data_IF_796163404817
#
_entry.id   IF_796163404817
#
_cell.length_a   1.000
_cell.length_b   1.000
_cell.length_c   1.000
_cell.angle_alpha   90.00
_cell.angle_beta   90.00
_cell.angle_gamma   90.00
#
_symmetry.space_group_name_H-M   'P 1'
#
loop_
_entity.id
_entity.type
_entity.pdbx_description
1 polymer ?
#
# COMPACT_ATOMS: atom_id res chain seq x y z
N UNK A 1 48.44 -39.19 -15.96
CA UNK A 1 48.32 -37.37 -16.13
C UNK A 1 47.05 -37.08 -16.43
N UNK A 2 46.75 -37.77 -17.69
CA UNK A 2 45.16 -37.31 -18.16
C UNK A 2 43.73 -37.41 -17.46
N UNK A 3 43.87 -38.64 -15.93
CA UNK A 3 43.04 -38.56 -15.45
C UNK A 3 42.64 -37.89 -14.21
N UNK A 4 44.08 -37.33 -14.12
CA UNK A 4 43.96 -36.27 -12.65
C UNK A 4 43.30 -34.50 -13.12
N UNK A 5 43.60 -34.64 -14.41
CA UNK A 5 42.99 -33.52 -15.13
C UNK A 5 41.56 -33.16 -15.14
N UNK A 6 40.95 -34.23 -15.71
CA UNK A 6 39.69 -34.63 -15.56
C UNK A 6 38.66 -34.45 -14.21
N UNK A 7 39.74 -34.80 -13.47
CA UNK A 7 39.05 -35.08 -11.52
C UNK A 7 38.99 -33.35 -11.60
N UNK A 8 40.18 -32.85 -11.63
CA UNK A 8 39.78 -30.93 -11.28
C UNK A 8 39.17 -30.22 -12.02
N UNK A 9 39.10 -30.53 -12.77
CA UNK A 9 37.96 -30.26 -14.08
C UNK A 9 36.47 -30.52 -13.39
N UNK A 10 36.08 -31.62 -13.18
CA UNK A 10 35.05 -31.74 -12.72
C UNK A 10 34.24 -31.48 -11.51
N UNK A 11 35.83 -31.04 -10.51
CA UNK A 11 35.68 -30.53 -9.40
C UNK A 11 35.44 -28.97 -9.85
N UNK A 12 35.83 -28.12 -10.40
CA UNK A 12 35.62 -26.81 -10.72
C UNK A 12 34.37 -26.39 -11.19
N UNK A 13 34.10 -27.46 -12.48
CA UNK A 13 32.80 -27.00 -13.17
C UNK A 13 31.61 -27.50 -12.04
N UNK A 14 31.76 -28.72 -11.19
CA UNK A 14 31.07 -28.39 -9.65
C UNK A 14 30.73 -27.30 -9.22
N UNK A 15 31.69 -26.82 -8.76
CA UNK A 15 31.89 -25.13 -7.91
C UNK A 15 31.32 -24.22 -8.74
N UNK A 16 31.22 -24.26 -9.95
CA UNK A 16 31.01 -23.30 -10.38
C UNK A 16 29.51 -22.90 -10.58
N UNK A 17 28.75 -24.40 -10.65
CA UNK A 17 27.44 -24.86 -10.76
C UNK A 17 27.02 -24.66 -9.47
N UNK A 18 27.29 -24.85 -8.58
CA UNK A 18 26.72 -24.90 -7.15
C UNK A 18 26.62 -23.31 -7.05
N UNK A 19 27.62 -22.56 -7.39
CA UNK A 19 27.90 -20.72 -6.98
C UNK A 19 27.01 -20.44 -7.98
N UNK A 20 26.91 -20.58 -8.97
CA UNK A 20 25.65 -20.47 -9.79
C UNK A 20 24.01 -20.26 -9.46
N UNK A 21 23.93 -22.03 -9.02
CA UNK A 21 22.69 -21.84 -8.62
C UNK A 21 22.58 -20.99 -7.35
N UNK A 22 23.18 -21.33 -6.15
CA UNK A 22 23.22 -20.56 -5.30
C UNK A 22 22.94 -18.95 -5.98
N UNK A 23 23.78 -18.21 -6.20
CA UNK A 23 23.53 -17.03 -6.93
C UNK A 23 21.66 -16.49 -7.10
N UNK A 24 21.66 -17.60 -7.89
CA UNK A 24 19.79 -18.08 -8.57
C UNK A 24 19.03 -17.62 -7.17
N UNK A 25 19.41 -18.77 -6.21
CA UNK A 25 18.48 -19.11 -5.48
C UNK A 25 17.97 -17.55 -4.39
N UNK A 26 19.44 -17.30 -4.07
CA UNK A 26 19.60 -16.11 -3.09
C UNK A 26 18.82 -14.58 -3.94
N UNK A 27 18.69 -14.45 -5.41
CA UNK A 27 18.00 -13.42 -5.81
C UNK A 27 17.00 -13.60 -5.95
N UNK A 28 16.86 -15.01 -6.06
CA UNK A 28 14.54 -15.36 -6.01
C UNK A 28 14.53 -15.35 -4.73
N UNK A 29 14.87 -15.75 -3.84
CA UNK A 29 14.64 -15.35 -2.14
C UNK A 29 14.61 -13.86 -1.83
N UNK A 30 15.46 -12.58 -2.68
CA UNK A 30 15.44 -11.51 -2.69
C UNK A 30 14.55 -10.71 -2.90
N UNK A 31 14.41 -11.26 -4.22
CA UNK A 31 12.99 -10.82 -5.08
C UNK A 31 11.57 -10.52 -3.95
N UNK A 32 11.19 -12.36 -3.55
CA UNK A 32 10.37 -12.83 -2.89
C UNK A 32 10.43 -11.89 -1.73
N UNK A 33 11.01 -11.65 -0.66
CA UNK A 33 10.97 -10.79 0.33
C UNK A 33 11.11 -9.29 0.31
N UNK A 34 11.45 -8.98 -0.86
CA UNK A 34 11.41 -7.61 -1.59
C UNK A 34 9.41 -6.93 -1.75
N UNK A 35 9.07 -8.42 -2.50
CA UNK A 35 7.50 -8.36 -2.81
C UNK A 35 6.82 -8.03 -1.38
N UNK A 36 7.03 -9.20 -0.46
CA UNK A 36 6.50 -9.16 0.42
C UNK A 36 6.38 -7.74 1.44
N UNK A 37 7.89 -7.50 1.24
CA UNK A 37 7.17 -5.67 1.98
C UNK A 37 6.99 -4.70 1.33
N UNK A 38 7.02 -5.15 -0.17
CA UNK A 38 5.75 -4.22 -0.49
C UNK A 38 4.32 -4.35 -0.16
N UNK A 39 3.56 -5.69 -0.26
CA UNK A 39 2.58 -6.37 -0.19
C UNK A 39 2.22 -5.32 1.37
N UNK A 40 3.32 -5.65 2.46
CA UNK A 40 2.73 -5.56 3.67
C UNK A 40 3.01 -4.29 3.57
N UNK A 41 3.42 -2.88 2.97
CA UNK A 41 3.64 -1.22 3.23
C UNK A 41 2.05 -0.99 2.62
N UNK A 42 1.51 -1.61 1.48
CA UNK A 42 0.14 -1.27 0.85
C UNK A 42 -0.88 -1.73 2.21
N UNK A 43 -0.53 -3.08 2.55
CA UNK A 43 -1.66 -3.28 3.24
C UNK A 43 -1.50 -2.57 4.10
N UNK A 44 -0.60 -2.10 5.32
CA UNK A 44 -0.19 -0.89 6.04
C UNK A 44 -0.98 -0.07 5.92
N UNK A 45 -1.08 0.69 4.70
CA UNK A 45 -1.53 2.29 4.28
C UNK A 45 -2.95 1.87 3.91
N UNK A 46 -3.52 0.67 2.99
CA UNK A 46 -4.94 0.49 3.13
C UNK A 46 -5.44 0.64 4.86
N UNK A 47 -5.26 -0.32 5.48
CA UNK A 47 -5.71 -0.19 7.13
C UNK A 47 -5.83 1.35 7.63
N UNK A 48 -4.77 1.42 7.22
CA UNK A 48 -4.88 3.34 8.05
C UNK A 48 -5.23 3.85 7.71
N UNK A 49 -5.80 3.97 5.95
CA UNK A 49 -6.63 5.04 5.44
C UNK A 49 -8.05 4.71 5.81
N UNK A 50 -8.31 3.46 6.33
CA UNK A 50 -9.55 3.20 6.83
C UNK A 50 -9.90 3.34 8.01
N UNK A 51 -8.58 3.33 8.88
CA UNK A 51 -8.95 3.62 10.76
C UNK A 51 -9.12 5.18 10.36
N UNK A 52 -8.52 5.96 9.33
CA UNK A 52 -8.68 7.50 9.72
C UNK A 52 -9.91 7.78 9.25
N UNK A 53 -10.61 7.21 7.92
CA UNK A 53 -11.82 7.38 7.83
C UNK A 53 -12.76 7.18 8.86
N UNK A 54 -12.62 5.96 9.32
CA UNK A 54 -13.80 5.76 10.67
C UNK A 54 -13.83 6.36 11.75
N UNK A 55 -12.86 7.10 11.89
CA UNK A 55 -12.14 8.24 13.33
C UNK A 55 -13.60 9.31 12.83
N UNK A 56 -12.89 9.80 11.10
CA UNK A 56 -13.36 10.91 10.67
C UNK A 56 -14.97 11.09 10.63
N UNK A 57 -15.60 9.78 10.04
CA UNK A 57 -17.12 9.60 10.19
C UNK A 57 -17.84 9.40 11.62
N UNK A 58 -17.07 8.76 12.07
CA UNK A 58 -17.77 8.65 14.32
C UNK A 58 -18.04 10.11 14.37
N UNK A 59 -16.60 11.39 14.21
CA UNK A 59 -17.00 12.46 14.39
C UNK A 59 -17.90 13.49 14.00
N UNK A 60 -18.14 13.48 12.69
CA UNK A 60 -19.37 14.06 11.77
C UNK A 60 -20.82 13.06 12.72
N UNK A 61 -20.81 11.97 12.80
CA UNK A 61 -22.24 11.76 13.50
C UNK A 61 -22.10 12.30 14.97
N UNK A 62 -21.20 12.48 15.22
CA UNK A 62 -21.09 13.01 16.80
C UNK A 62 -21.28 14.47 16.62
N UNK A 63 -21.09 15.40 15.89
CA UNK A 63 -21.02 16.40 15.28
C UNK A 63 -22.62 16.49 15.03
N UNK A 64 -23.43 15.70 14.57
CA UNK A 64 -24.78 15.90 13.51
C UNK A 64 -25.39 15.50 15.15
N UNK A 65 -24.99 14.66 15.90
CA UNK A 65 -26.22 14.93 17.49
C UNK A 65 -25.73 15.82 18.24
N UNK A 66 -24.97 17.03 17.92
CA UNK A 66 -24.22 18.27 18.60
C UNK A 66 -23.76 17.98 19.98
N UNK A 67 -22.53 17.12 19.61
CA UNK A 67 -21.76 16.66 20.79
C UNK A 67 -20.27 17.19 20.26
N UNK A 68 -19.92 17.94 21.22
CA UNK A 68 -18.65 19.29 20.54
C UNK A 68 -17.26 18.42 20.78
N UNK A 69 -16.23 18.79 20.15
CA UNK A 69 -15.53 17.85 19.67
C UNK A 69 -13.99 17.75 20.71
N UNK A 70 -13.79 17.04 21.55
CA UNK A 70 -13.17 16.57 22.45
C UNK A 70 -11.81 16.70 21.98
N UNK A 71 -10.82 17.23 23.33
CA UNK A 71 -9.32 17.06 22.97
C UNK A 71 -8.95 15.91 22.75
N UNK A 72 -9.76 14.70 22.92
CA UNK A 72 -8.98 13.48 22.58
C UNK A 72 -9.21 12.72 21.31
N UNK A 73 -10.46 13.24 20.78
CA UNK A 73 -10.71 12.80 19.37
C UNK A 73 -9.93 13.78 18.64
N UNK A 74 -9.72 15.17 18.89
CA UNK A 74 -8.89 15.94 17.74
C UNK A 74 -7.66 14.88 17.99
N UNK A 75 -7.06 14.78 18.94
CA UNK A 75 -5.74 13.81 18.61
C UNK A 75 -5.66 12.47 18.27
N UNK A 76 -6.76 11.67 18.13
CA UNK A 76 -6.92 10.57 17.43
C UNK A 76 -7.34 10.71 16.10
N UNK A 77 -7.95 11.94 15.49
CA UNK A 77 -7.53 12.31 13.86
C UNK A 77 -6.08 12.19 13.42
N UNK A 78 -5.59 13.05 14.55
CA UNK A 78 -4.19 13.60 14.27
C UNK A 78 -3.77 12.71 14.11
N UNK A 79 -3.46 11.53 15.25
CA UNK A 79 -2.36 10.34 14.94
C UNK A 79 -2.99 9.47 14.19
N UNK A 80 -4.25 9.25 13.57
CA UNK A 80 -4.50 8.83 12.61
C UNK A 80 -4.10 9.09 11.08
N UNK A 81 -3.95 10.55 10.63
CA UNK A 81 -3.66 11.40 10.20
C UNK A 81 -1.85 11.01 9.84
N UNK A 82 -1.01 11.11 10.78
CA UNK A 82 0.40 10.39 11.00
C UNK A 82 0.44 9.18 10.53
N UNK A 83 -0.38 8.48 10.99
CA UNK A 83 -0.61 6.70 10.16
C UNK A 83 -0.38 6.59 8.78
N UNK A 84 -1.10 7.23 8.51
CA UNK A 84 -1.48 7.10 7.03
C UNK A 84 -0.26 7.68 6.16
N UNK A 85 -0.14 9.11 6.77
CA UNK A 85 1.54 9.53 6.15
C UNK A 85 2.80 8.49 5.71
N UNK A 86 2.78 8.10 7.17
CA UNK A 86 3.87 7.24 7.78
C UNK A 86 3.78 5.78 6.95
N UNK A 87 2.68 5.54 6.71
CA UNK A 87 2.27 4.01 5.86
C UNK A 87 2.04 4.41 4.08
N UNK A 88 2.43 5.30 3.79
CA UNK A 88 2.98 5.78 2.63
C UNK A 88 4.16 6.23 2.28
N UNK A 89 4.88 6.91 3.39
CA UNK A 89 6.41 6.91 3.21
C UNK A 89 6.69 5.36 2.79
N UNK A 90 6.19 4.48 3.76
CA UNK A 90 6.84 2.92 4.05
C UNK A 90 7.38 2.44 2.50
N UNK A 91 5.31 2.95 2.33
CA UNK A 91 5.46 2.16 0.61
C UNK A 91 6.30 3.18 -0.36
N UNK A 92 6.24 4.27 -0.76
CA UNK A 92 6.85 4.84 -1.57
C UNK A 92 8.37 4.57 -1.12
N UNK A 93 8.60 4.46 -0.15
CA UNK A 93 10.32 3.73 -0.19
C UNK A 93 10.44 2.61 -0.59
N UNK A 94 9.85 1.24 -0.17
CA UNK A 94 9.91 -0.03 -0.56
C UNK A 94 9.69 -0.48 -2.00
N UNK A 95 9.08 0.88 -2.76
CA UNK A 95 8.88 -0.19 -4.27
C UNK A 95 9.11 1.62 -5.24
N UNK A 96 9.87 1.60 -6.46
CA UNK A 96 9.94 1.89 -7.77
C UNK A 96 8.67 2.08 -8.97
N UNK A 97 7.91 1.81 -8.46
CA UNK A 97 6.68 1.08 -9.03
C UNK A 97 6.02 2.41 -9.57
N UNK A 98 5.88 3.12 -10.36
CA UNK A 98 5.16 4.58 -10.36
C UNK A 98 3.52 4.01 -10.51
N UNK A 99 2.87 3.22 -10.97
CA UNK A 99 1.53 3.09 -10.82
C UNK A 99 1.21 2.89 -9.60
N UNK A 100 1.70 1.88 -8.75
CA UNK A 100 1.39 1.42 -7.78
C UNK A 100 1.81 2.38 -6.53
N UNK A 101 2.55 3.65 -7.02
CA UNK A 101 2.74 5.10 -6.11
C UNK A 101 1.87 6.13 -6.22
N UNK A 102 1.60 6.27 -7.40
CA UNK A 102 0.56 7.07 -7.77
C UNK A 102 -0.91 6.61 -7.55
N UNK A 103 -1.27 5.43 -7.19
CA UNK A 103 -2.18 4.65 -6.51
C UNK A 103 -2.30 4.69 -4.64
N UNK A 104 -1.23 4.99 -4.52
CA UNK A 104 -1.24 5.06 -3.06
C UNK A 104 -1.29 6.66 -2.58
N UNK A 105 -0.85 7.16 -3.43
CA UNK A 105 -0.80 9.02 -3.46
C UNK A 105 -2.17 9.17 -3.19
N UNK A 106 -2.84 8.92 -4.29
CA UNK A 106 -4.31 9.01 -4.38
C UNK A 106 -5.67 8.32 -3.35
N UNK A 107 -4.77 7.21 -2.90
CA UNK A 107 -5.53 6.43 -1.63
C UNK A 107 -5.39 7.39 -0.30
N UNK A 108 -4.08 8.05 0.20
CA UNK A 108 -3.72 8.23 1.37
C UNK A 108 -3.90 9.77 1.24
N UNK A 109 -3.80 10.40 0.57
CA UNK A 109 -4.77 11.80 0.10
C UNK A 109 -5.69 12.29 0.00
N UNK A 110 -6.53 11.52 -0.77
CA UNK A 110 -8.34 11.49 -0.59
C UNK A 110 -8.65 10.96 0.92
N UNK A 111 -8.22 10.06 1.67
CA UNK A 111 -8.32 9.83 3.07
C UNK A 111 -8.07 11.32 4.16
N UNK A 112 -7.47 11.81 4.02
CA UNK A 112 -6.64 12.87 4.57
C UNK A 112 -7.38 14.35 4.35
N UNK A 113 -7.80 14.23 3.20
CA UNK A 113 -8.71 15.40 2.49
C UNK A 113 -9.80 15.36 3.22
N UNK A 114 -10.76 14.51 3.73
CA UNK A 114 -11.94 14.49 4.40
C UNK A 114 -11.88 15.40 5.28
N UNK A 115 -10.46 15.52 6.41
CA UNK A 115 -10.36 16.19 7.29
C UNK A 115 -10.20 17.98 7.30
N UNK A 116 -9.91 18.20 5.82
CA UNK A 116 -9.56 19.59 5.45
C UNK A 116 -11.11 20.17 4.94
N UNK A 117 -12.17 19.23 4.76
CA UNK A 117 -13.85 19.88 4.38
C UNK A 117 -14.00 20.74 5.68
N UNK A 118 -14.56 22.29 5.57
CA UNK A 118 -15.07 23.34 6.17
C UNK A 118 -16.47 22.71 6.43
N UNK A 119 -16.56 22.25 7.88
CA UNK A 119 -17.76 21.79 8.28
C UNK A 119 -18.68 22.55 8.46
N UNK A 120 -18.67 24.14 9.40
CA UNK A 120 -19.13 25.29 9.91
C UNK A 120 -20.19 24.34 10.82
N UNK A 121 -21.89 25.33 11.03
CA UNK A 121 -22.32 24.75 12.26
C UNK A 121 -23.17 23.62 11.68
N UNK A 122 -23.90 22.27 12.29
CA UNK A 122 -24.48 21.93 12.38
C UNK A 122 -26.15 22.60 12.80
N UNK A 123 -27.33 22.31 11.59
CA UNK A 123 -28.19 22.94 12.01
C UNK A 123 -29.42 21.67 11.72
N UNK A 124 -30.33 21.37 12.73
CA UNK A 124 -31.41 20.09 12.85
C UNK A 124 -30.92 18.91 12.28
N UNK A 125 -29.92 18.65 12.68
CA UNK A 125 -28.58 17.56 12.60
C UNK A 125 -28.01 17.59 11.03
N UNK A 126 -28.41 18.28 10.32
CA UNK A 126 -27.25 18.57 9.19
C UNK A 126 -26.38 19.42 9.48
N UNK A 127 -25.30 19.87 7.78
CA UNK A 127 -24.46 20.79 8.23
C UNK A 127 -25.52 20.88 6.94
N UNK A 128 -24.46 22.41 6.46
CA UNK A 128 -25.02 22.95 5.32
C UNK A 128 -24.70 22.04 3.43
N UNK A 129 -25.61 22.41 2.93
CA UNK A 129 -25.58 21.40 1.83
C UNK A 129 -24.73 21.37 1.35
N UNK A 130 -23.59 22.26 0.49
CA UNK A 130 -22.65 22.31 0.17
C UNK A 130 -22.11 21.89 0.94
N UNK A 131 -21.59 21.62 2.34
CA UNK A 131 -21.03 20.84 2.78
C UNK A 131 -21.18 19.16 3.05
N UNK A 132 -22.78 19.00 2.66
CA UNK A 132 -22.95 17.33 2.62
C UNK A 132 -23.02 17.10 1.22
N UNK A 133 -22.98 17.94 0.08
CA UNK A 133 -22.42 17.93 -1.18
C UNK A 133 -20.80 17.33 -1.24
N UNK A 134 -19.95 17.67 -0.34
CA UNK A 134 -18.38 17.79 -0.47
C UNK A 134 -18.42 16.50 0.82
N UNK A 135 -19.05 16.07 1.47
CA UNK A 135 -18.56 14.83 2.34
C UNK A 135 -18.99 13.89 1.38
N UNK A 136 -20.15 13.79 0.72
CA UNK A 136 -20.59 12.61 -0.29
C UNK A 136 -19.35 12.51 -0.80
N UNK A 137 -19.21 13.70 -1.99
CA UNK A 137 -17.87 13.94 -2.94
C UNK A 137 -16.86 12.81 -2.12
N UNK A 138 -16.36 13.16 -0.85
CA UNK A 138 -15.08 13.31 -0.60
C UNK A 138 -15.27 11.50 -0.24
N UNK A 139 -16.07 10.69 0.55
CA UNK A 139 -16.49 9.91 0.92
C UNK A 139 -16.06 8.91 -0.57
N UNK A 140 -16.65 9.34 -1.35
CA UNK A 140 -17.09 8.54 -3.08
C UNK A 140 -15.46 8.48 -3.22
N UNK A 141 -14.80 9.61 -3.59
CA UNK A 141 -13.00 9.78 -4.25
C UNK A 141 -12.58 9.07 -3.05
N UNK A 142 -12.40 8.83 -1.36
CA UNK A 142 -11.74 8.07 -0.87
C UNK A 142 -11.98 6.55 -0.98
N UNK A 143 -13.21 6.18 -1.13
CA UNK A 143 -13.21 4.52 -1.40
C UNK A 143 -13.10 4.20 -2.59
N UNK A 144 -13.24 5.42 -3.94
CA UNK A 144 -12.59 4.97 -5.14
C UNK A 144 -11.29 4.57 -5.21
N UNK A 145 -10.31 5.66 -4.38
CA UNK A 145 -9.08 5.70 -4.87
C UNK A 145 -8.27 4.27 -3.78
N UNK A 146 -8.73 3.94 -2.55
CA UNK A 146 -8.35 2.81 -1.64
C UNK A 146 -8.92 1.70 -2.55
N UNK A 147 -10.09 1.35 -3.71
CA UNK A 147 -10.15 0.59 -4.39
C UNK A 147 -8.56 0.46 -5.49
N UNK A 148 -8.47 1.42 -6.14
CA UNK A 148 -7.55 1.70 -6.78
C UNK A 148 -6.28 0.93 -6.71
N UNK A 149 -6.10 1.37 -4.97
CA UNK A 149 -4.79 1.43 -4.97
C UNK A 149 -4.78 -0.55 -4.72
N UNK A 150 -6.02 -1.00 -3.72
CA UNK A 150 -5.52 -2.39 -4.00
C UNK A 150 -5.98 -3.49 -5.10
N UNK A 151 -6.25 -2.60 -6.46
CA UNK A 151 -6.45 -3.22 -7.69
C UNK A 151 -4.77 -2.78 -8.20
N UNK A 152 -4.28 -2.17 -8.34
CA UNK A 152 -2.83 -2.05 -8.38
C UNK A 152 -1.60 -2.98 -7.81
N UNK A 153 -2.63 -3.07 -6.69
CA UNK A 153 -1.54 -4.23 -6.14
C UNK A 153 -1.43 -5.71 -6.88
N UNK A 154 -2.78 -6.09 -6.75
CA UNK A 154 -3.11 -7.03 -7.13
C UNK A 154 -3.15 -7.66 -8.92
N UNK A 155 -2.93 -6.20 -9.47
CA UNK A 155 -2.05 -6.66 -11.18
C UNK A 155 -0.67 -6.74 -11.20
N UNK A 156 -0.07 -5.93 -10.26
CA UNK A 156 2.01 -6.20 -10.19
C UNK A 156 1.50 -7.91 -9.61
N UNK A 157 0.78 -8.25 -8.70
CA UNK A 157 0.91 -9.87 -8.31
C UNK A 157 1.01 -10.45 -9.56
N UNK A 158 -0.53 -10.22 -10.21
CA UNK A 158 -1.00 -11.27 -11.82
C UNK A 158 0.36 -11.29 -12.89
N UNK A 159 0.94 -10.12 -13.02
CA UNK A 159 1.84 -9.96 -14.29
C UNK A 159 3.08 -10.74 -13.98
N UNK A 160 3.62 -11.18 -12.48
CA UNK A 160 4.74 -11.61 -12.35
C UNK A 160 4.62 -13.32 -12.33
N UNK A 161 3.36 -13.87 -12.13
CA UNK A 161 3.04 -14.94 -12.17
C UNK A 161 2.97 -16.10 -13.91
N UNK A 162 2.85 -15.24 -14.80
CA UNK A 162 2.65 -15.31 -15.66
C UNK A 162 3.55 -15.65 -16.69
N UNK A 163 4.73 -15.03 -16.48
CA UNK A 163 6.25 -15.67 -16.99
C UNK A 163 7.30 -16.59 -17.07
N UNK A 164 6.98 -17.78 -16.09
CA UNK A 164 7.96 -18.51 -15.89
C UNK A 164 7.23 -19.92 -17.05
N UNK A 165 6.76 -19.46 -18.16
CA UNK A 165 6.09 -20.89 -18.92
C UNK A 165 6.43 -21.47 -20.49
N UNK A 166 7.67 -20.76 -20.81
CA UNK A 166 8.17 -21.25 -22.29
C UNK A 166 9.31 -21.40 -21.92
N UNK A 167 10.08 -22.70 -22.07
CA UNK A 167 11.41 -23.47 -22.32
C UNK A 167 10.66 -23.86 -23.39
N UNK A 168 11.86 -23.67 -24.72
CA UNK A 168 11.16 -23.93 -25.80
C UNK A 168 12.33 -25.70 -25.93
N UNK A 169 11.40 -26.71 -25.87
CA UNK A 169 11.60 -27.87 -26.34
C UNK A 169 11.62 -27.87 -27.43
N UNK A 170 12.84 -28.21 -28.61
CA UNK A 170 12.81 -28.30 -29.90
C UNK A 170 14.71 -28.36 -30.22
#
# INVERSE_FOLDING_TARGET
MWSTLIAVLGTLAGAALASLTAHWVDRRARAAEHEQRVLDAVAQLLAASLAYREIYWLQIADLREGMDPTREGRADLFRARTAVTQAFDRLALATTDRELTDAANEAAWSAIDLGDIPLGRVREGHFDGDVEAALTAGRERSRDAHTALRNAARTRTSHRGGGDGTAPHA
#
